data_IF_510462682699
#
_entry.id   IF_510462682699
#
_cell.length_a   1.000
_cell.length_b   1.000
_cell.length_c   1.000
_cell.angle_alpha   90.00
_cell.angle_beta   90.00
_cell.angle_gamma   90.00
#
_symmetry.space_group_name_H-M   'P 1'
#
loop_
_entity.id
_entity.type
_entity.pdbx_description
1 polymer ?
#
# COMPACT_ATOMS: atom_id res chain seq x y z
N UNK A 1 -29.85 -17.86 6.02
CA UNK A 1 -29.54 -16.51 6.28
C UNK A 1 -28.60 -16.34 7.31
N UNK A 2 -27.76 -16.34 6.63
CA UNK A 2 -26.36 -15.97 6.94
C UNK A 2 -26.11 -15.06 8.40
N UNK A 3 -25.18 -15.96 9.33
CA UNK A 3 -25.34 -15.16 10.72
C UNK A 3 -23.95 -13.88 10.39
N UNK A 4 -24.79 -13.10 10.75
CA UNK A 4 -23.77 -11.56 10.76
C UNK A 4 -22.95 -11.92 11.41
N UNK A 5 -21.46 -11.95 10.76
CA UNK A 5 -20.31 -11.93 11.96
C UNK A 5 -19.76 -10.52 12.72
N UNK A 6 -20.06 -10.33 13.74
CA UNK A 6 -19.70 -9.50 14.70
C UNK A 6 -18.20 -9.11 15.48
N UNK A 7 -18.12 -7.98 15.58
CA UNK A 7 -16.60 -8.07 16.03
C UNK A 7 -16.60 -8.64 16.99
N UNK A 8 -15.30 -9.03 17.64
CA UNK A 8 -14.77 -9.75 18.66
C UNK A 8 -15.11 -8.85 19.91
N UNK A 9 -15.83 -9.35 20.89
CA UNK A 9 -15.66 -7.79 22.13
C UNK A 9 -14.86 -8.79 23.21
N UNK A 10 -13.94 -9.76 23.18
CA UNK A 10 -13.16 -10.05 24.30
C UNK A 10 -11.51 -10.69 23.90
N UNK A 11 -10.64 -9.60 23.82
CA UNK A 11 -9.41 -9.95 24.17
C UNK A 11 -8.27 -8.71 24.54
N UNK A 12 -8.64 -8.61 25.91
CA UNK A 12 -8.11 -7.43 26.17
C UNK A 12 -6.39 -7.17 26.46
N UNK A 13 -5.66 -6.83 25.54
CA UNK A 13 -4.31 -6.65 25.91
C UNK A 13 -4.29 -5.37 26.44
N UNK A 14 -2.86 -4.83 26.65
CA UNK A 14 -2.62 -3.40 27.44
C UNK A 14 -3.47 -2.90 25.89
N UNK A 15 -4.18 -1.53 26.62
CA UNK A 15 -4.66 -0.59 25.96
C UNK A 15 -4.11 0.49 25.03
N UNK A 16 -4.24 0.18 23.94
CA UNK A 16 -3.23 0.90 22.90
C UNK A 16 -2.99 2.60 23.21
N UNK A 17 -4.16 2.83 23.76
CA UNK A 17 -4.12 4.30 24.13
C UNK A 17 -3.15 4.73 25.04
N UNK A 18 -2.34 3.58 26.00
CA UNK A 18 -0.99 4.03 26.56
C UNK A 18 0.16 4.12 25.63
N UNK A 19 -0.03 3.65 24.53
CA UNK A 19 1.04 4.09 23.72
C UNK A 19 1.37 5.42 23.44
N UNK A 20 2.61 6.05 23.97
CA UNK A 20 3.05 7.60 23.88
C UNK A 20 2.44 7.88 22.04
N UNK A 21 1.92 9.28 21.81
CA UNK A 21 1.83 9.45 20.34
C UNK A 21 0.08 9.17 19.73
N UNK A 22 0.05 7.71 20.23
CA UNK A 22 -1.07 6.97 19.69
C UNK A 22 -2.29 8.34 19.48
N UNK A 23 -2.84 8.04 18.66
CA UNK A 23 -4.13 8.87 17.95
C UNK A 23 -5.42 8.46 17.55
N UNK A 24 -6.30 8.26 18.65
CA UNK A 24 -7.62 7.77 18.65
C UNK A 24 -8.52 7.84 17.31
N UNK A 25 -8.94 7.08 16.57
CA UNK A 25 -9.86 7.31 15.69
C UNK A 25 -10.91 6.30 15.37
N UNK A 26 -12.56 6.75 14.49
CA UNK A 26 -12.79 6.53 14.61
C UNK A 26 -13.29 5.15 12.73
N UNK A 27 -13.86 4.08 13.07
CA UNK A 27 -14.36 2.97 12.18
C UNK A 27 -15.65 3.92 11.03
N UNK A 28 -15.03 4.08 10.05
CA UNK A 28 -16.01 4.60 9.07
C UNK A 28 -17.17 3.75 9.08
N UNK A 29 -17.20 2.60 9.05
CA UNK A 29 -18.25 1.68 8.47
C UNK A 29 -18.10 0.50 9.01
N UNK A 30 -18.31 0.52 10.50
CA UNK A 30 -18.28 -1.13 10.89
C UNK A 30 -19.39 -1.80 11.08
N UNK A 31 -20.54 -1.09 10.09
CA UNK A 31 -21.21 -2.22 9.34
C UNK A 31 -21.27 -3.18 8.09
N UNK A 32 -19.99 -2.76 7.41
CA UNK A 32 -19.48 -3.43 6.39
C UNK A 32 -18.09 -4.13 6.70
N UNK A 33 -18.09 -4.62 8.56
CA UNK A 33 -17.42 -5.69 9.21
C UNK A 33 -17.85 -7.05 8.12
N UNK A 34 -16.77 -8.06 7.74
CA UNK A 34 -15.81 -8.11 8.12
C UNK A 34 -14.17 -7.26 7.01
N UNK A 35 -14.68 -5.96 6.34
CA UNK A 35 -14.28 -5.30 5.82
C UNK A 35 -13.74 -5.51 4.56
N UNK A 36 -14.21 -6.45 3.60
CA UNK A 36 -13.73 -7.20 2.16
C UNK A 36 -14.36 -6.20 1.56
N UNK A 37 -13.23 -6.42 0.29
CA UNK A 37 -13.60 -5.60 -1.17
C UNK A 37 -13.62 -6.33 -2.07
N UNK A 38 -14.01 -7.20 -2.91
CA UNK A 38 -14.00 -7.62 -3.92
C UNK A 38 -13.71 -6.19 -5.75
N UNK A 39 -12.50 -6.63 -6.47
CA UNK A 39 -11.85 -5.88 -7.03
C UNK A 39 -13.00 -5.82 -8.10
N UNK A 40 -13.93 -6.40 -8.54
CA UNK A 40 -15.40 -6.31 -9.30
C UNK A 40 -16.06 -5.58 -8.95
N UNK A 41 -15.71 -4.53 -7.48
CA UNK A 41 -17.02 -3.63 -7.23
C UNK A 41 -16.08 -2.40 -7.67
N UNK A 42 -14.78 -2.53 -8.34
CA UNK A 42 -13.95 -0.67 -8.95
C UNK A 42 -13.67 -1.17 -10.54
N UNK A 43 -14.18 -2.25 -10.88
CA UNK A 43 -13.53 -2.57 -12.41
C UNK A 43 -14.38 -2.96 -13.03
N UNK A 44 -14.39 -2.68 -14.54
CA UNK A 44 -15.71 -2.94 -15.54
C UNK A 44 -15.27 -4.88 -15.73
N UNK A 45 -16.39 -5.68 -15.88
CA UNK A 45 -16.43 -6.86 -15.94
C UNK A 45 -15.19 -7.12 -17.02
N UNK A 46 -14.63 -6.52 -18.32
CA UNK A 46 -14.21 -6.85 -19.08
C UNK A 46 -12.92 -6.82 -18.82
N UNK A 47 -12.20 -6.08 -18.08
CA UNK A 47 -10.96 -6.35 -17.98
C UNK A 47 -11.26 -7.25 -16.68
N UNK A 48 -11.59 -7.67 -15.95
CA UNK A 48 -11.14 -8.58 -15.25
C UNK A 48 -11.53 -10.18 -15.98
N UNK A 49 -12.17 -10.43 -16.68
CA UNK A 49 -12.26 -11.30 -17.63
C UNK A 49 -11.24 -11.63 -18.95
N UNK A 50 -10.57 -10.37 -19.11
CA UNK A 50 -9.43 -10.48 -19.79
C UNK A 50 -8.41 -10.63 -18.72
N UNK A 51 -8.10 -10.47 -17.51
CA UNK A 51 -6.79 -10.58 -16.76
C UNK A 51 -7.14 -12.26 -16.77
N UNK A 52 -8.51 -12.96 -16.75
CA UNK A 52 -8.74 -14.42 -16.03
C UNK A 52 -8.35 -14.92 -17.77
N UNK A 53 -8.60 -14.49 -18.52
CA UNK A 53 -7.95 -15.19 -20.00
C UNK A 53 -6.43 -15.13 -20.09
N UNK A 54 -6.36 -13.94 -20.17
CA UNK A 54 -4.64 -13.79 -20.15
C UNK A 54 -3.58 -14.83 -18.88
N UNK A 55 -4.47 -15.24 -17.87
CA UNK A 55 -3.92 -15.87 -16.78
C UNK A 55 -2.69 -14.93 -15.86
N UNK A 56 -3.14 -13.87 -16.14
CA UNK A 56 -1.82 -12.82 -15.72
C UNK A 56 -2.89 -11.10 -15.49
N UNK A 57 -2.44 -10.52 -14.82
CA UNK A 57 -2.50 -9.03 -14.95
C UNK A 57 -1.51 -8.18 -13.87
N UNK A 58 -0.90 -7.21 -14.27
CA UNK A 58 -0.26 -6.20 -13.48
C UNK A 58 -1.02 -5.50 -12.58
N UNK A 59 -0.40 -4.78 -11.36
CA UNK A 59 -0.55 -3.61 -10.72
C UNK A 59 0.40 -2.86 -10.17
N UNK A 60 0.28 -1.70 -9.69
CA UNK A 60 1.67 -0.81 -8.71
C UNK A 60 1.14 -0.89 -7.76
N UNK A 61 2.28 -0.55 -6.72
CA UNK A 61 2.18 -0.75 -5.38
C UNK A 61 3.40 0.68 -5.06
N UNK A 62 3.36 1.33 -4.17
CA UNK A 62 3.70 2.43 -3.67
C UNK A 62 3.62 2.95 -2.46
N UNK A 63 3.86 3.90 -1.73
CA UNK A 63 3.80 4.50 -0.82
C UNK A 63 4.60 5.68 -0.62
N UNK A 64 4.21 6.38 0.41
CA UNK A 64 5.30 8.15 0.71
C UNK A 64 5.31 8.65 -0.49
N UNK A 65 3.40 8.91 -1.22
CA UNK A 65 3.32 9.82 -2.50
C UNK A 65 2.92 10.77 -2.25
N UNK A 66 2.92 11.43 -1.10
CA UNK A 66 2.39 12.92 -0.99
C UNK A 66 3.40 14.03 -1.70
N UNK A 67 3.09 15.46 -2.50
CA UNK A 67 4.16 15.99 -3.13
C UNK A 67 3.79 17.44 -2.19
N UNK A 68 4.32 17.85 -0.94
CA UNK A 68 3.86 19.14 -0.34
C UNK A 68 4.52 20.28 -0.50
N UNK A 69 6.22 19.72 -0.63
CA UNK A 69 7.58 21.10 -0.52
C UNK A 69 7.99 21.19 -1.99
N UNK A 70 8.32 20.08 -2.63
CA UNK A 70 8.16 19.81 -4.12
C UNK A 70 7.96 18.78 -4.87
N UNK A 71 6.66 19.26 -5.68
CA UNK A 71 5.57 18.01 -6.00
C UNK A 71 6.01 17.40 -7.31
N UNK A 72 7.49 17.90 -7.88
CA UNK A 72 8.09 16.96 -9.05
C UNK A 72 8.04 15.52 -8.95
N UNK A 73 8.98 14.93 -8.10
CA UNK A 73 8.81 13.66 -7.86
C UNK A 73 7.91 13.12 -8.26
N UNK A 74 6.52 13.33 -7.31
CA UNK A 74 5.48 12.54 -7.24
C UNK A 74 4.90 12.89 -8.63
N UNK A 75 4.79 13.99 -9.59
CA UNK A 75 4.27 14.28 -10.63
C UNK A 75 4.91 13.30 -11.81
N UNK A 76 6.48 13.23 -11.19
CA UNK A 76 7.03 12.01 -12.19
C UNK A 76 6.98 10.23 -11.83
N UNK A 77 6.51 10.04 -10.82
CA UNK A 77 6.10 8.99 -10.74
C UNK A 77 4.74 8.42 -11.20
N UNK A 78 3.99 9.79 -10.83
CA UNK A 78 2.95 9.61 -11.67
C UNK A 78 2.30 9.17 -12.77
N UNK A 79 2.81 9.92 -13.47
CA UNK A 79 3.57 9.98 -15.17
C UNK A 79 4.07 8.84 -15.34
N UNK A 80 4.99 8.48 -14.75
CA UNK A 80 5.29 7.00 -15.46
C UNK A 80 4.55 5.68 -15.40
N UNK A 81 3.91 5.77 -14.12
CA UNK A 81 3.07 4.92 -13.57
C UNK A 81 1.82 5.04 -14.78
N UNK A 82 1.08 6.31 -15.25
CA UNK A 82 0.43 6.42 -16.31
C UNK A 82 0.60 5.84 -17.80
N UNK A 83 2.32 6.47 -18.10
CA UNK A 83 2.65 5.89 -19.73
C UNK A 83 2.86 4.47 -19.70
N UNK A 84 3.29 3.77 -18.40
CA UNK A 84 2.81 2.36 -18.23
C UNK A 84 1.69 1.93 -18.44
N UNK A 85 1.38 2.37 -17.98
CA UNK A 85 -0.54 1.14 -17.97
C UNK A 85 -1.55 1.48 -19.24
N UNK A 86 -1.18 2.74 -19.93
CA UNK A 86 -1.89 3.36 -21.39
C UNK A 86 -2.16 2.30 -21.97
N UNK A 87 -0.78 1.26 -22.46
CA UNK A 87 -1.42 0.08 -23.13
C UNK A 87 -2.12 -1.18 -23.07
N UNK A 88 -3.28 -1.07 -23.12
CA UNK A 88 -4.12 -2.36 -22.90
C UNK A 88 -4.02 -3.48 -23.82
N UNK A 89 -2.53 -3.43 -25.03
CA UNK A 89 -1.99 -4.28 -25.31
C UNK A 89 -0.75 -4.08 -25.12
N UNK A 90 -0.38 -3.82 -23.70
CA UNK A 90 1.37 -3.06 -23.34
C UNK A 90 1.86 -4.54 -23.13
N UNK A 91 3.47 -3.94 -22.81
CA UNK A 91 4.55 -5.03 -22.64
C UNK A 91 4.82 -4.45 -21.53
N UNK A 92 4.74 -6.06 -20.57
CA UNK A 92 5.53 -5.65 -19.49
C UNK A 92 6.70 -4.61 -19.80
N UNK A 93 7.90 -4.60 -18.35
CA UNK A 93 8.83 -3.62 -18.40
C UNK A 93 10.15 -4.39 -18.57
N UNK A 94 9.75 -5.83 -19.37
CA UNK A 94 10.62 -6.32 -20.12
C UNK A 94 10.59 -6.56 -21.71
N UNK A 95 9.43 -6.03 -22.06
CA UNK A 95 8.75 -6.02 -23.06
C UNK A 95 7.76 -7.09 -23.89
N UNK A 96 7.27 -7.61 -22.78
CA UNK A 96 6.40 -9.19 -23.21
C UNK A 96 5.20 -8.57 -22.86
N UNK A 97 3.91 -9.07 -23.97
CA UNK A 97 2.65 -8.76 -24.04
C UNK A 97 2.38 -9.16 -22.62
N UNK A 98 1.61 -7.62 -21.84
CA UNK A 98 0.85 -7.49 -20.65
C UNK A 98 -0.84 -7.18 -20.62
N UNK A 99 -1.78 -7.36 -20.67
CA UNK A 99 -3.15 -6.46 -20.39
C UNK A 99 -2.84 -5.16 -19.99
N UNK A 100 -2.56 -4.81 -19.91
CA UNK A 100 -2.71 -3.14 -18.67
C UNK A 100 -2.94 -3.39 -16.99
N UNK A 101 -2.35 -2.47 -16.46
CA UNK A 101 -2.64 -2.24 -15.12
C UNK A 101 -3.93 -2.33 -14.89
N UNK A 102 -4.59 -3.30 -13.70
CA UNK A 102 -5.57 -3.41 -13.00
C UNK A 102 -6.22 -2.08 -12.05
N UNK A 103 -5.28 -2.29 -11.35
CA UNK A 103 -4.55 -1.06 -9.97
C UNK A 103 -3.53 -0.67 -9.75
N UNK A 104 -3.43 0.40 -9.00
CA UNK A 104 -2.74 0.74 -8.39
C UNK A 104 -2.99 0.42 -5.93
N UNK A 105 -2.16 0.58 -5.41
CA UNK A 105 -2.10 0.59 -4.07
C UNK A 105 -1.34 0.85 -3.31
N UNK A 106 -1.52 2.23 -2.58
CA UNK A 106 -0.82 3.37 -2.01
C UNK A 106 -0.97 2.45 -0.42
N UNK A 107 0.32 2.11 0.45
CA UNK A 107 0.73 1.46 1.69
C UNK A 107 1.26 2.66 2.77
N UNK A 108 0.35 3.43 2.17
CA UNK A 108 0.24 4.72 3.25
C UNK A 108 0.99 6.27 2.78
N UNK A 109 1.03 7.11 3.51
CA UNK A 109 1.53 8.49 3.59
C UNK A 109 1.11 9.13 1.92
N UNK A 110 -0.55 9.00 1.90
CA UNK A 110 -0.93 9.99 0.63
C UNK A 110 -0.56 11.27 0.81
N UNK A 111 -1.01 11.62 1.58
CA UNK A 111 -0.68 13.20 1.79
C UNK A 111 0.36 13.85 3.02
N UNK A 112 0.91 14.94 2.99
CA UNK A 112 1.71 15.13 4.14
C UNK A 112 1.55 16.66 4.35
N UNK A 113 1.67 17.34 5.17
CA UNK A 113 2.32 16.23 6.86
C UNK A 113 1.73 16.25 7.34
N UNK A 114 0.09 15.93 7.19
CA UNK A 114 -1.01 15.56 7.91
C UNK A 114 -1.95 15.30 7.13
N UNK A 115 -3.28 14.63 7.27
CA UNK A 115 -4.58 14.08 7.28
C UNK A 115 -5.60 15.01 6.88
N UNK A 116 -5.44 16.32 6.64
CA UNK A 116 -6.60 17.01 6.58
C UNK A 116 -7.06 16.97 4.85
N UNK A 117 -8.12 16.92 5.22
CA UNK A 117 -8.68 16.17 3.63
C UNK A 117 -9.02 17.57 2.53
N UNK A 118 -8.49 18.72 2.50
CA UNK A 118 -8.28 19.98 1.93
C UNK A 118 -7.04 19.72 1.14
N UNK A 119 -5.95 18.64 1.69
CA UNK A 119 -4.26 18.23 0.67
C UNK A 119 -4.95 17.48 -0.06
N UNK A 120 -5.40 16.29 -0.18
CA UNK A 120 -6.15 14.99 -1.15
C UNK A 120 -5.98 16.03 -2.38
N UNK A 121 -6.64 17.05 -3.22
CA UNK A 121 -6.92 17.91 -3.92
C UNK A 121 -6.11 17.58 -4.65
N UNK A 122 -4.75 18.15 -4.08
CA UNK A 122 -3.17 18.58 -4.53
C UNK A 122 -2.45 17.70 -4.70
N UNK A 123 -2.28 17.18 -3.60
CA UNK A 123 -0.93 16.04 -3.30
C UNK A 123 -2.28 14.34 -3.74
N UNK A 124 -2.99 13.90 -4.18
CA UNK A 124 -3.81 12.80 -4.40
C UNK A 124 -4.56 13.14 -5.81
N UNK A 125 -5.35 14.22 -6.10
CA UNK A 125 -6.48 13.57 -7.32
C UNK A 125 -5.66 14.17 -8.88
N UNK A 126 -4.78 15.46 -8.18
CA UNK A 126 -4.26 16.32 -9.23
C UNK A 126 -2.79 15.46 -10.14
N UNK A 127 -1.85 15.04 -9.19
CA UNK A 127 -1.06 14.22 -9.60
C UNK A 127 -1.17 13.15 -10.50
N UNK A 128 -2.32 12.52 -9.67
CA UNK A 128 -2.84 11.02 -10.05
C UNK A 128 -3.88 10.77 -11.46
N UNK A 129 -4.54 12.13 -11.28
CA UNK A 129 -5.67 12.21 -12.55
C UNK A 129 -5.13 11.72 -13.69
N UNK A 130 -4.12 11.14 -14.10
CA UNK A 130 -3.42 10.99 -15.56
C UNK A 130 -3.43 9.26 -15.26
N UNK A 131 -3.53 9.20 -14.13
CA UNK A 131 -3.21 7.31 -13.96
C UNK A 131 -4.50 6.47 -13.77
N UNK A 132 -5.33 5.79 -15.25
CA UNK A 132 -6.43 5.49 -16.04
C UNK A 132 -7.23 4.61 -14.59
N UNK A 133 -6.52 3.89 -14.05
CA UNK A 133 -7.22 3.03 -12.97
C UNK A 133 -7.45 3.28 -11.67
N UNK A 134 -7.86 2.08 -10.41
CA UNK A 134 -8.52 2.64 -9.18
C UNK A 134 -7.12 2.57 -8.63
N UNK A 135 -7.28 3.19 -7.65
CA UNK A 135 -6.24 3.35 -6.67
C UNK A 135 -6.84 3.10 -5.09
N UNK A 136 -6.18 2.31 -4.47
CA UNK A 136 -6.40 1.68 -3.22
C UNK A 136 -5.52 2.15 -2.41
N UNK A 137 -5.51 1.89 -1.25
CA UNK A 137 -4.39 2.61 -0.05
C UNK A 137 -4.79 1.90 1.01
N UNK A 138 -4.16 1.98 2.07
CA UNK A 138 -4.17 2.00 3.82
C UNK A 138 -3.45 3.40 3.94
N UNK A 139 -3.94 3.89 5.34
CA UNK A 139 -2.87 4.93 5.90
C UNK A 139 -2.03 4.63 6.48
N UNK A 140 -0.79 5.61 6.15
CA UNK A 140 -0.09 6.13 6.93
C UNK A 140 0.51 7.02 8.48
N UNK A 141 1.15 7.38 8.81
CA UNK A 141 1.04 7.89 10.14
C UNK A 141 0.85 9.49 9.80
N UNK A 142 1.27 9.89 8.35
CA UNK A 142 0.86 11.54 8.10
C UNK A 142 -0.58 11.39 7.62
N UNK A 143 -1.41 10.79 7.08
CA UNK A 143 -2.75 10.48 6.83
C UNK A 143 -3.47 10.39 8.43
N UNK A 144 -3.07 9.79 9.41
CA UNK A 144 -3.46 9.48 10.75
C UNK A 144 -3.73 10.74 11.71
N UNK A 145 -2.66 11.95 11.00
CA UNK A 145 -1.98 13.22 12.20
C UNK A 145 -3.33 14.11 11.22
N UNK A 146 -4.16 14.68 12.79
CA UNK A 146 -5.13 15.74 12.60
C UNK A 146 -4.16 16.90 12.02
N UNK A 147 -4.85 17.73 11.31
CA UNK A 147 -4.16 19.01 10.72
C UNK A 147 -4.72 20.02 11.60
N UNK A 148 -5.90 19.82 12.02
CA UNK A 148 -5.95 20.88 13.02
C UNK A 148 -6.37 20.24 14.66
N UNK A 149 -6.08 20.58 15.91
CA UNK A 149 -6.77 19.80 17.24
C UNK A 149 -8.39 19.77 17.09
N UNK A 150 -8.95 19.96 16.28
CA UNK A 150 -10.64 19.50 15.92
C UNK A 150 -10.65 18.88 14.93
N UNK A 151 -9.93 18.32 14.18
CA UNK A 151 -10.47 17.70 13.35
C UNK A 151 -10.16 16.09 14.21
N UNK A 152 -10.70 15.35 13.06
CA UNK A 152 -10.52 13.57 13.92
C UNK A 152 -9.65 13.24 12.85
N UNK A 153 -8.66 11.84 13.93
CA UNK A 153 -7.96 11.32 12.95
C UNK A 153 -8.40 10.52 11.90
N UNK A 154 -7.44 10.62 10.69
CA UNK A 154 -7.97 10.48 9.25
C UNK A 154 -9.69 10.29 8.94
N UNK A 155 -10.04 11.68 9.24
CA UNK A 155 -10.99 12.47 8.84
C UNK A 155 -11.03 12.90 6.99
N UNK A 156 -9.89 13.10 6.64
CA UNK A 156 -9.13 13.22 5.62
C UNK A 156 -9.05 11.72 4.63
N UNK A 157 -8.47 10.95 5.14
CA UNK A 157 -8.28 9.45 4.60
C UNK A 157 -9.68 8.96 4.31
N UNK A 158 -10.34 9.25 4.90
CA UNK A 158 -11.76 8.57 5.33
C UNK A 158 -12.62 9.24 3.95
N UNK A 159 -12.90 10.50 4.18
CA UNK A 159 -13.29 11.21 3.36
C UNK A 159 -13.54 11.08 2.06
N UNK A 160 -11.80 10.73 1.77
CA UNK A 160 -11.34 10.22 -0.03
C UNK A 160 -11.07 9.04 -0.35
N UNK A 161 -11.34 7.84 0.72
CA UNK A 161 -10.88 6.59 0.45
C UNK A 161 -11.98 5.51 0.79
N UNK A 162 -12.68 6.11 1.64
CA UNK A 162 -14.22 5.49 2.43
C UNK A 162 -15.39 5.90 2.24
N UNK A 163 -15.27 6.67 1.42
CA UNK A 163 -16.53 7.90 0.98
C UNK A 163 -17.90 6.77 0.49
N UNK A 164 -18.81 6.60 0.85
CA UNK A 164 -19.96 6.22 -0.43
C UNK A 164 -19.69 6.49 -1.66
N UNK A 165 -19.83 5.84 -2.79
CA UNK A 165 -19.41 6.29 -4.25
C UNK A 165 -20.56 6.75 -4.78
N UNK A 166 -21.72 6.78 -4.21
CA UNK A 166 -22.76 7.98 -4.25
C UNK A 166 -22.65 8.93 -3.70
N UNK A 167 -21.53 9.26 -3.02
CA UNK A 167 -22.00 10.61 -2.17
C UNK A 167 -20.94 11.64 -3.35
N UNK A 168 -21.48 12.82 -3.06
CA UNK A 168 -21.06 14.26 -3.60
C UNK A 168 -19.31 14.16 -4.20
N UNK A 169 -18.86 13.90 -5.42
CA UNK A 169 -17.46 14.23 -5.59
C UNK A 169 -17.17 15.12 -5.20
N UNK A 170 -15.69 15.71 -4.37
CA UNK A 170 -15.14 16.82 -4.59
C UNK A 170 -14.93 17.52 -5.90
N UNK A 171 -15.62 18.96 -5.51
CA UNK A 171 -15.76 19.81 -6.51
C UNK A 171 -14.58 19.73 -7.69
N UNK A 172 -14.50 19.70 -8.75
CA UNK A 172 -12.88 19.53 -9.89
C UNK A 172 -12.30 18.46 -9.89
N UNK A 173 -12.84 17.47 -9.22
CA UNK A 173 -11.74 16.37 -9.39
C UNK A 173 -12.47 15.18 -10.22
N UNK A 174 -11.48 14.76 -11.68
CA UNK A 174 -11.70 13.62 -12.57
C UNK A 174 -12.00 12.62 -11.88
N UNK A 175 -11.24 12.25 -10.66
CA UNK A 175 -11.29 10.92 -10.46
C UNK A 175 -12.13 10.85 -9.38
N UNK A 176 -12.98 9.63 -9.57
CA UNK A 176 -14.03 9.04 -7.76
C UNK A 176 -12.96 8.31 -6.77
N UNK A 177 -13.78 8.80 -6.05
CA UNK A 177 -13.65 8.16 -4.41
C UNK A 177 -14.06 6.68 -4.94
N UNK A 178 -13.38 5.33 -4.60
CA UNK A 178 -13.93 4.10 -4.21
C UNK A 178 -14.42 4.08 -2.95
N UNK A 179 -14.78 4.35 -2.15
CA UNK A 179 -15.80 3.64 -1.25
C UNK A 179 -14.91 2.45 -0.51
N UNK A 180 -14.09 2.18 0.09
CA UNK A 180 -13.16 1.23 0.46
C UNK A 180 -13.79 1.31 2.19
N UNK A 181 -13.74 -0.73 2.35
CA UNK A 181 -14.96 -0.77 3.20
C UNK A 181 -14.69 -0.40 5.02
N UNK A 182 -12.94 0.00 4.71
CA UNK A 182 -12.32 0.49 6.05
C UNK A 182 -11.19 1.24 5.92
N UNK A 183 -10.67 1.45 6.74
CA UNK A 183 -8.62 2.40 7.17
C UNK A 183 -8.14 1.03 6.84
N UNK A 184 -8.62 -0.44 7.42
CA UNK A 184 -7.82 -1.48 7.26
C UNK A 184 -8.86 -2.52 6.87
N UNK A 185 -8.27 -3.54 5.48
CA UNK A 185 -9.37 -3.86 5.09
C UNK A 185 -8.93 -5.22 4.25
N UNK A 186 -9.64 -6.09 3.49
CA UNK A 186 -9.02 -6.91 2.37
C UNK A 186 -9.65 -6.55 1.46
N UNK A 187 -8.67 -6.66 0.49
CA UNK A 187 -8.89 -6.47 -1.10
C UNK A 187 -8.37 -8.05 -1.72
N UNK A 188 -9.63 -8.58 -2.53
CA UNK A 188 -9.83 -9.98 -3.15
C UNK A 188 -10.02 -9.26 -4.56
N UNK A 189 -8.68 -10.29 -5.28
CA UNK A 189 -8.90 -10.00 -6.65
C UNK A 189 -7.92 -11.19 -7.09
N UNK A 190 -8.68 -11.76 -8.70
CA UNK A 190 -8.15 -12.82 -8.91
C UNK A 190 -6.42 -13.01 -8.66
N UNK A 191 -6.59 -14.27 -7.80
CA UNK A 191 -5.30 -14.93 -7.51
C UNK A 191 -4.50 -14.14 -6.17
N UNK A 192 -4.95 -13.02 -6.42
CA UNK A 192 -4.43 -12.30 -4.78
C UNK A 192 -5.18 -11.69 -3.87
N UNK A 193 -4.75 -11.69 -3.03
CA UNK A 193 -5.50 -10.91 -1.57
C UNK A 193 -4.58 -9.99 -1.03
N UNK A 194 -4.75 -8.86 -0.58
CA UNK A 194 -4.00 -7.91 -0.14
C UNK A 194 -4.66 -7.72 1.18
N UNK A 195 -4.29 -7.91 2.15
CA UNK A 195 -4.52 -7.58 3.41
C UNK A 195 -3.93 -6.22 4.00
N UNK A 196 -4.70 -5.14 4.06
CA UNK A 196 -4.03 -4.23 4.45
C UNK A 196 -4.46 -3.47 6.00
N UNK A 197 -3.03 -3.18 6.72
CA UNK A 197 -3.14 -2.41 7.78
C UNK A 197 -3.01 -0.96 8.49
N UNK A 198 -3.77 -0.71 9.16
CA UNK A 198 -3.37 0.84 9.92
C UNK A 198 -2.79 0.92 10.65
N UNK A 199 -1.17 0.97 10.93
CA UNK A 199 -0.71 0.98 12.33
C UNK A 199 -0.16 2.59 12.67
N UNK A 200 -1.16 3.62 12.78
CA UNK A 200 -1.45 4.23 13.83
C UNK A 200 -0.30 5.51 12.90
N UNK A 201 -0.32 6.48 13.95
CA UNK A 201 0.66 7.65 13.73
C UNK A 201 2.41 7.44 14.68
N UNK A 202 2.16 7.07 15.77
CA UNK A 202 3.58 6.46 16.35
C UNK A 202 4.61 5.98 15.51
N UNK A 203 5.98 6.23 16.18
CA UNK A 203 7.09 5.56 15.26
C UNK A 203 6.85 4.29 15.29
N UNK A 204 7.57 3.29 14.85
CA UNK A 204 7.14 1.63 14.85
C UNK A 204 6.05 1.00 14.94
N UNK A 205 4.55 2.01 14.77
CA UNK A 205 3.44 1.75 14.84
C UNK A 205 2.80 0.76 16.22
N UNK A 206 1.59 1.15 16.01
CA UNK A 206 0.72 0.37 16.91
C UNK A 206 -0.63 0.31 16.57
N UNK A 207 -0.83 -1.21 16.65
CA UNK A 207 -1.97 -2.19 16.24
C UNK A 207 -3.26 -2.27 17.19
N UNK A 208 -4.60 -1.38 17.21
CA UNK A 208 -5.50 -1.77 17.65
C UNK A 208 -6.17 -3.29 18.51
N UNK A 209 -6.63 -3.44 19.76
CA UNK A 209 -6.61 -5.12 19.90
C UNK A 209 -7.86 -5.76 18.88
N UNK A 210 -8.53 -4.56 18.47
CA UNK A 210 -10.13 -4.85 17.40
C UNK A 210 -9.24 -5.31 16.23
N UNK A 211 -7.91 -4.13 15.12
CA UNK A 211 -8.10 -4.63 14.56
C UNK A 211 -7.09 -5.62 14.44
N UNK A 212 -6.30 -5.97 15.68
CA UNK A 212 -5.25 -7.21 15.57
C UNK A 212 -6.38 -8.65 15.84
N UNK A 213 -7.40 -8.32 15.95
CA UNK A 213 -8.35 -9.61 16.11
C UNK A 213 -8.81 -10.01 14.77
N UNK A 214 -8.99 -8.66 14.14
CA UNK A 214 -9.49 -8.94 12.76
C UNK A 214 -8.51 -9.60 12.04
N UNK A 215 -7.30 -9.13 12.41
CA UNK A 215 -5.80 -9.15 11.08
C UNK A 215 -5.55 -10.69 10.92
N UNK A 216 -6.03 -11.17 12.47
CA UNK A 216 -5.43 -12.59 12.75
C UNK A 216 -6.66 -13.90 11.76
N UNK A 217 -7.86 -13.37 11.80
CA UNK A 217 -9.06 -13.36 11.50
C UNK A 217 -9.02 -13.76 10.02
N UNK A 218 -8.50 -12.75 9.53
CA UNK A 218 -8.07 -12.99 7.91
C UNK A 218 -6.80 -13.39 7.78
N UNK A 219 -6.18 -13.73 8.14
CA UNK A 219 -4.69 -14.28 7.97
C UNK A 219 -5.31 -15.82 8.34
N UNK A 220 -5.79 -16.31 9.20
CA UNK A 220 -6.86 -17.89 8.96
C UNK A 220 -7.32 -18.11 8.56
N UNK A 221 -7.85 -17.43 7.24
CA UNK A 221 -8.68 -17.52 6.19
C UNK A 221 -8.07 -18.29 4.63
N UNK A 222 -8.98 -19.68 4.63
CA UNK A 222 -8.28 -20.39 3.44
C UNK A 222 -7.76 -19.49 2.33
N UNK A 223 -6.81 -19.54 1.93
CA UNK A 223 -6.09 -19.31 0.19
C UNK A 223 -6.86 -19.00 -0.85
N UNK A 224 -7.74 -20.37 -1.25
CA UNK A 224 -8.21 -20.53 -2.16
C UNK A 224 -7.80 -20.71 -3.47
N UNK A 225 -6.15 -20.67 -3.34
CA UNK A 225 -5.51 -20.75 -5.02
C UNK A 225 -5.00 -19.51 -4.81
N UNK A 226 -5.19 -18.06 -3.70
CA UNK A 226 -4.40 -17.11 -4.44
C UNK A 226 -3.36 -16.98 -3.20
N UNK A 227 -2.20 -15.81 -3.71
CA UNK A 227 -1.43 -15.15 -3.33
C UNK A 227 -1.69 -14.29 -2.27
N UNK A 228 -0.70 -14.30 -0.95
CA UNK A 228 -1.22 -13.70 0.21
C UNK A 228 -0.23 -12.63 0.36
N UNK A 229 -0.59 -11.39 0.41
CA UNK A 229 0.07 -9.92 0.86
C UNK A 229 -0.46 -9.56 1.95
N UNK A 230 0.46 -8.71 3.01
CA UNK A 230 0.31 -8.29 4.15
C UNK A 230 1.19 -6.51 3.33
N UNK A 231 0.01 -5.56 3.49
CA UNK A 231 0.56 -4.54 3.41
C UNK A 231 0.03 -3.65 4.48
N UNK A 232 1.42 -2.65 5.25
CA UNK A 232 1.32 -1.80 5.80
C UNK A 232 2.32 -1.01 6.21
N UNK A 233 2.19 0.79 6.33
CA UNK A 233 2.58 1.50 6.26
C UNK A 233 4.07 1.73 6.81
N UNK A 234 4.42 1.40 8.27
CA UNK A 234 5.37 0.88 9.07
C UNK A 234 6.02 -0.39 8.52
N UNK A 235 7.52 -0.10 8.38
CA UNK A 235 8.10 -1.75 7.79
C UNK A 235 8.59 -2.14 9.18
N UNK A 236 8.02 -3.69 9.16
CA UNK A 236 8.65 -4.81 9.99
C UNK A 236 10.46 -4.34 10.16
N UNK A 237 11.50 -4.22 9.12
CA UNK A 237 12.83 -4.01 8.89
C UNK A 237 13.27 -3.18 8.39
N UNK A 238 14.26 -2.44 8.67
CA UNK A 238 14.59 -1.08 8.34
C UNK A 238 16.32 -0.70 8.27
N UNK A 239 16.62 -0.54 7.29
CA UNK A 239 18.44 0.11 7.47
C UNK A 239 18.03 1.48 6.79
N UNK A 240 17.19 2.12 7.20
CA UNK A 240 17.20 3.62 7.10
C UNK A 240 17.95 4.41 7.83
N UNK A 241 18.77 5.76 7.26
CA UNK A 241 19.17 6.47 7.92
C UNK A 241 18.25 7.44 9.28
N UNK A 242 17.05 7.48 8.78
CA UNK A 242 15.79 8.32 9.61
C UNK A 242 14.62 7.44 10.45
N UNK A 243 14.51 5.90 10.02
CA UNK A 243 13.17 5.45 10.47
C UNK A 243 13.64 3.90 10.61
N UNK A 244 13.89 3.60 11.90
CA UNK A 244 14.02 2.02 12.14
C UNK A 244 12.86 1.24 11.15
N UNK A 245 12.88 -0.17 11.99
CA UNK A 245 11.94 -1.13 11.82
C UNK A 245 11.20 -1.59 13.24
N UNK A 246 10.05 -2.38 13.00
CA UNK A 246 9.63 -2.38 14.02
C UNK A 246 9.46 -3.93 14.40
N UNK A 247 9.56 -3.94 15.87
CA UNK A 247 9.45 -5.41 16.53
C UNK A 247 8.17 -5.19 17.01
N UNK A 248 7.55 -4.48 17.06
CA UNK A 248 5.99 -5.01 17.15
C UNK A 248 5.23 -5.11 16.14
N UNK A 249 5.44 -4.39 14.71
CA UNK A 249 5.28 -5.56 13.61
C UNK A 249 5.56 -6.64 13.36
N UNK A 250 6.78 -7.03 13.80
CA UNK A 250 7.31 -8.14 13.43
C UNK A 250 6.52 -9.30 14.35
N UNK A 251 6.71 -8.78 15.39
CA UNK A 251 5.78 -9.57 16.95
C UNK A 251 3.96 -9.82 15.95
N UNK A 252 3.49 -9.12 15.63
CA UNK A 252 1.93 -9.06 14.86
C UNK A 252 1.74 -10.01 14.09
N UNK A 253 3.09 -10.06 12.68
CA UNK A 253 3.25 -10.49 11.84
C UNK A 253 3.58 -11.62 11.22
N UNK A 254 4.88 -11.67 11.76
CA UNK A 254 5.81 -12.40 10.79
C UNK A 254 5.11 -14.21 11.22
N UNK A 255 4.64 -14.65 12.38
CA UNK A 255 4.23 -15.70 12.71
C UNK A 255 2.66 -16.25 12.25
N UNK A 256 1.92 -15.24 12.51
CA UNK A 256 0.40 -15.27 11.41
C UNK A 256 0.63 -15.69 9.68
N UNK A 257 1.80 -14.91 9.24
CA UNK A 257 2.45 -14.78 7.75
C UNK A 257 3.04 -16.22 7.61
N UNK A 258 3.52 -16.68 8.02
CA UNK A 258 4.38 -17.86 8.25
C UNK A 258 3.08 -19.16 8.11
N UNK A 259 2.54 -19.20 8.67
CA UNK A 259 1.53 -20.35 9.36
C UNK A 259 0.42 -20.00 7.85
N UNK A 260 0.19 -18.88 7.60
CA UNK A 260 -1.27 -18.64 6.41
C UNK A 260 -0.32 -18.73 5.08
N UNK A 261 0.85 -19.01 4.92
CA UNK A 261 1.61 -18.98 3.49
C UNK A 261 1.67 -17.52 2.81
N UNK A 262 1.63 -16.25 3.85
CA UNK A 262 1.61 -15.03 3.39
C UNK A 262 3.40 -15.31 3.57
N UNK A 263 3.75 -14.42 1.80
CA UNK A 263 5.29 -15.04 1.88
C UNK A 263 5.86 -13.79 0.96
N UNK A 264 4.84 -12.39 1.01
CA UNK A 264 5.16 -11.10 0.52
C UNK A 264 5.00 -10.11 1.95
N UNK A 265 5.51 -9.16 2.43
CA UNK A 265 5.00 -8.21 3.32
C UNK A 265 5.32 -6.58 2.74
N UNK A 266 4.17 -6.07 2.67
CA UNK A 266 4.85 -4.85 1.84
C UNK A 266 4.90 -3.56 2.75
N UNK A 267 5.30 -2.58 2.57
CA UNK A 267 5.75 -0.97 3.99
C UNK A 267 5.92 -0.21 3.22
N UNK A 268 5.70 1.00 3.39
CA UNK A 268 6.33 2.42 3.29
C UNK A 268 6.84 3.52 4.02
N UNK A 269 6.81 4.37 4.65
CA UNK A 269 7.53 4.87 5.98
C UNK A 269 9.12 5.52 5.29
N UNK A 270 9.69 4.28 5.42
CA UNK A 270 11.15 4.79 4.70
C UNK A 270 11.37 4.91 3.23
N UNK A 271 11.71 6.36 2.83
CA UNK A 271 11.52 6.87 1.65
C UNK A 271 12.99 6.64 0.91
N UNK A 272 13.10 5.08 0.63
CA UNK A 272 14.03 4.37 -0.14
C UNK A 272 13.36 3.21 -0.98
N UNK A 273 14.33 2.48 -1.43
CA UNK A 273 13.51 1.05 -1.04
C UNK A 273 14.49 0.20 -0.43
N UNK A 274 14.04 -0.88 -0.34
CA UNK A 274 14.25 -1.85 0.81
C UNK A 274 13.98 -3.36 0.42
N UNK A 275 14.84 -4.35 1.20
CA UNK A 275 14.02 -5.94 0.73
C UNK A 275 15.00 -6.71 1.77
N UNK A 276 14.13 -7.63 2.17
CA UNK A 276 14.45 -8.62 3.32
C UNK A 276 14.17 -9.58 2.78
N UNK A 277 14.41 -10.46 3.44
CA UNK A 277 14.21 -12.06 3.52
C UNK A 277 14.36 -12.76 4.83
N UNK A 278 13.10 -13.50 5.62
CA UNK A 278 13.19 -13.59 6.91
C UNK A 278 12.72 -15.07 6.98
N UNK A 279 13.15 -16.17 7.49
CA UNK A 279 11.99 -17.14 7.56
C UNK A 279 11.09 -17.10 6.20
N UNK A 280 11.48 -17.89 5.15
CA UNK A 280 11.00 -17.98 4.05
C UNK A 280 10.06 -16.91 3.71
N UNK A 281 9.29 -15.70 4.19
CA UNK A 281 8.97 -14.42 4.18
C UNK A 281 9.81 -13.21 3.15
N UNK A 282 9.09 -12.42 2.31
CA UNK A 282 9.90 -11.41 1.74
C UNK A 282 9.45 -10.24 2.45
N UNK A 283 10.08 -8.69 3.10
CA UNK A 283 9.57 -7.81 3.73
C UNK A 283 10.27 -6.95 2.66
N UNK A 284 9.48 -6.26 1.80
CA UNK A 284 9.88 -5.02 1.26
C UNK A 284 9.11 -3.31 1.88
N UNK A 285 10.32 -2.51 1.71
CA UNK A 285 9.69 -1.21 2.09
C UNK A 285 9.89 -0.35 0.59
N UNK A 286 8.94 0.26 0.23
CA UNK A 286 9.10 1.14 -0.79
C UNK A 286 8.33 2.67 -0.40
N UNK A 287 9.14 3.19 -0.13
CA UNK A 287 8.14 4.80 0.63
C UNK A 287 8.97 6.07 -0.06
N UNK A 288 10.02 5.32 -1.47
CA UNK A 288 10.85 6.47 -2.31
C UNK A 288 9.39 6.64 -3.72
N UNK A 289 7.72 7.08 -3.08
CA UNK A 289 6.82 6.71 -4.33
C UNK A 289 6.19 8.31 -4.89
N UNK A 290 7.38 9.52 -4.10
CA UNK A 290 6.83 10.55 -4.70
C UNK A 290 7.37 11.63 -3.50
N UNK A 291 7.12 11.56 -1.95
CA UNK A 291 7.71 12.50 -1.43
C UNK A 291 9.08 13.09 -1.67
N UNK A 292 9.53 14.01 -1.70
CA UNK A 292 10.27 14.85 -2.37
C UNK A 292 11.82 14.23 -1.58
N UNK A 293 12.17 14.29 -0.05
CA UNK A 293 13.04 13.70 0.45
C UNK A 293 13.02 12.33 0.34
N UNK A 294 14.37 12.29 -0.28
CA UNK A 294 14.51 10.36 0.30
C UNK A 294 15.90 10.31 1.01
N UNK A 295 15.28 9.11 1.82
CA UNK A 295 16.31 8.79 3.02
C UNK A 295 17.35 7.41 2.64
N UNK A 296 18.43 8.35 3.27
CA UNK A 296 20.11 7.17 3.09
C UNK A 296 19.58 5.60 3.67
N UNK A 297 20.84 4.80 3.52
CA UNK A 297 20.73 3.64 3.91
C UNK A 297 22.17 3.61 4.68
N UNK A 298 21.87 3.11 5.61
CA UNK A 298 22.67 2.89 6.64
C UNK A 298 24.14 1.96 5.93
N UNK A 299 25.50 2.34 6.32
CA UNK A 299 26.58 1.52 6.12
C UNK A 299 26.00 -0.25 6.30
N UNK A 300 26.78 -0.69 6.06
CA UNK A 300 26.67 -2.18 6.39
C UNK A 300 27.40 -2.36 8.00
N UNK A 301 28.17 -1.62 8.47
CA UNK A 301 29.11 -1.76 9.55
C UNK A 301 28.24 -1.07 10.98
N UNK A 302 26.85 0.25 10.58
CA UNK A 302 26.19 0.42 11.49
C UNK A 302 25.17 0.03 11.50
N UNK A 303 24.89 -1.43 10.63
CA UNK A 303 23.47 -1.81 11.16
C UNK A 303 23.67 -3.22 11.96
N UNK A 304 22.75 -2.58 13.01
CA UNK A 304 22.38 -4.37 14.09
C UNK A 304 21.20 -4.88 14.08
N UNK A 305 20.69 -4.93 13.07
CA UNK A 305 19.70 -5.95 12.69
C UNK A 305 19.69 -6.73 11.38
N UNK A 306 18.85 -7.71 10.98
CA UNK A 306 18.70 -8.11 9.40
C UNK A 306 19.30 -7.40 8.28
N UNK A 307 20.31 -7.68 7.87
CA UNK A 307 20.87 -6.71 6.68
C UNK A 307 19.13 -6.97 5.64
N UNK A 308 19.37 -5.82 4.36
CA UNK A 308 18.74 -5.68 3.24
C UNK A 308 19.21 -6.67 2.01
N UNK A 309 18.29 -7.84 1.96
CA UNK A 309 18.68 -8.57 0.40
C UNK A 309 19.52 -7.39 -0.53
N UNK A 310 18.78 -6.38 -0.95
CA UNK A 310 18.85 -5.42 -1.59
C UNK A 310 18.45 -3.94 -1.30
N UNK A 311 19.11 -2.98 -1.41
CA UNK A 311 18.13 -2.17 -0.71
C UNK A 311 18.68 -0.49 -1.68
N UNK A 312 17.96 0.40 -2.46
CA UNK A 312 18.64 1.58 -2.87
C UNK A 312 17.74 3.26 -2.80
N UNK A 313 18.64 3.84 -2.85
CA UNK A 313 18.23 5.28 -1.97
C UNK A 313 18.74 6.28 -3.54
N UNK A 314 18.84 6.39 -4.13
CA UNK A 314 18.72 7.25 -5.28
C UNK A 314 18.34 7.69 -6.40
N UNK A 315 17.27 7.16 -6.00
CA UNK A 315 16.27 7.78 -7.00
C UNK A 315 14.83 7.77 -6.52
N UNK A 316 13.13 7.90 -7.14
CA UNK A 316 11.94 7.44 -6.23
C UNK A 316 11.61 6.49 -7.51
N UNK A 317 10.55 5.72 -6.76
CA UNK A 317 10.47 4.44 -7.16
C UNK A 317 9.22 4.05 -7.01
N UNK A 318 8.01 2.81 -7.94
CA UNK A 318 7.15 2.36 -7.46
C UNK A 318 7.57 0.72 -8.25
N UNK A 319 6.85 -0.36 -7.51
CA UNK A 319 6.88 -1.94 -7.53
C UNK A 319 5.67 -1.82 -8.55
N UNK A 320 6.27 -2.42 -9.84
CA UNK A 320 5.48 -2.85 -10.94
C UNK A 320 4.98 -4.53 -10.40
N UNK A 321 4.16 -5.08 -9.75
CA UNK A 321 3.71 -6.62 -9.56
C UNK A 321 2.60 -6.97 -10.97
N UNK A 322 2.95 -8.06 -11.20
CA UNK A 322 2.69 -9.15 -12.25
C UNK A 322 2.08 -10.10 -10.79
N UNK A 323 0.88 -10.24 -11.46
CA UNK A 323 -0.27 -11.57 -10.56
C UNK A 323 -0.32 -12.56 -11.28
N UNK A 324 -0.39 -13.62 -11.44
CA UNK A 324 -0.59 -15.07 -12.45
C UNK A 324 -1.47 -16.21 -10.58
N UNK A 325 -1.58 -17.36 -11.62
CA UNK A 325 -1.91 -18.28 -10.48
C UNK A 325 -0.98 -18.22 -9.97
N UNK A 326 0.31 -18.70 -9.96
CA UNK A 326 1.56 -19.35 -9.53
C UNK A 326 2.44 -18.75 -8.92
N UNK A 327 2.60 -17.52 -9.57
CA UNK A 327 3.85 -16.68 -8.91
C UNK A 327 3.35 -14.76 -8.88
N UNK A 328 4.03 -14.51 -7.87
CA UNK A 328 3.89 -13.10 -8.12
C UNK A 328 5.63 -12.57 -8.52
N UNK A 329 5.61 -11.30 -9.82
CA UNK A 329 6.89 -11.23 -10.16
C UNK A 329 6.84 -9.98 -10.30
N UNK A 330 7.59 -9.32 -8.79
CA UNK A 330 7.97 -7.93 -8.89
C UNK A 330 9.15 -7.09 -9.29
N UNK A 331 8.67 -6.24 -10.04
CA UNK A 331 9.62 -5.68 -10.39
C UNK A 331 9.74 -4.25 -10.04
N UNK A 332 11.25 -3.48 -9.08
CA UNK A 332 10.94 -2.21 -8.87
C UNK A 332 11.78 -1.36 -9.91
N UNK A 333 10.48 -0.41 -10.31
CA UNK A 333 11.21 0.84 -11.29
C UNK A 333 11.89 1.79 -10.53
N UNK A 334 12.58 2.21 -10.88
CA UNK A 334 13.49 3.50 -10.69
C UNK A 334 12.55 4.38 -11.82
N UNK A 335 12.81 5.68 -11.00
CA UNK A 335 11.77 6.95 -11.82
C UNK A 335 12.91 8.54 -11.28
N UNK A 336 13.93 8.21 -12.31
CA UNK A 336 14.95 9.45 -12.12
C UNK A 336 14.55 10.35 -12.20
N UNK A 337 14.60 11.76 -11.87
CA UNK A 337 14.17 13.28 -11.67
C UNK A 337 14.59 13.55 -13.09
N UNK A 338 13.87 13.88 -14.07
CA UNK A 338 14.08 14.92 -15.14
C UNK A 338 14.37 14.39 -16.58
N UNK A 339 13.89 12.92 -16.29
CA UNK A 339 14.17 11.95 -17.41
C UNK A 339 12.26 12.05 -18.01
N UNK A 340 12.22 11.62 -19.18
CA UNK A 340 10.92 11.94 -19.64
C UNK A 340 10.89 10.30 -20.43
N UNK A 341 10.11 9.43 -19.37
CA UNK A 341 9.93 7.85 -19.29
C UNK A 341 9.04 7.53 -20.50
N UNK A 342 8.28 8.11 -21.31
CA UNK A 342 8.01 7.60 -22.08
C UNK A 342 9.04 7.54 -23.14
N UNK A 343 10.10 8.28 -23.13
CA UNK A 343 11.08 7.94 -24.44
C UNK A 343 12.53 7.06 -23.95
N UNK A 344 12.26 6.60 -22.38
CA UNK A 344 13.15 6.44 -21.87
C UNK A 344 12.84 5.07 -21.54
N UNK A 345 13.58 3.59 -21.53
CA UNK A 345 13.36 2.80 -21.32
C UNK A 345 13.35 2.61 -19.50
N UNK A 346 12.25 1.63 -18.70
CA UNK A 346 12.69 1.87 -17.92
C UNK A 346 13.27 1.30 -16.69
N UNK A 347 14.16 1.92 -15.50
CA UNK A 347 15.45 1.17 -15.16
C UNK A 347 14.80 0.41 -14.05
N UNK A 348 14.81 -0.78 -14.16
CA UNK A 348 14.51 -1.89 -13.15
C UNK A 348 16.12 -2.14 -11.89
N UNK A 349 15.47 -1.81 -10.88
CA UNK A 349 16.55 -1.85 -9.44
C UNK A 349 16.68 -3.52 -9.03
N UNK A 350 15.34 -3.45 -9.12
CA UNK A 350 15.26 -4.78 -8.39
C UNK A 350 14.24 -6.38 -9.01
N UNK A 351 14.64 -7.43 -8.84
CA UNK A 351 13.27 -8.44 -9.60
C UNK A 351 12.80 -9.46 -8.67
N UNK A 352 11.75 -9.72 -8.08
CA UNK A 352 11.76 -10.52 -7.27
C UNK A 352 10.54 -11.50 -7.64
N UNK A 353 11.04 -13.00 -7.75
CA UNK A 353 9.74 -13.80 -7.83
C UNK A 353 9.24 -14.35 -6.46
N UNK A 354 7.88 -14.45 -6.57
CA UNK A 354 7.08 -15.00 -5.18
C UNK A 354 6.02 -16.20 -5.64
N UNK A 355 6.66 -17.29 -5.23
CA UNK A 355 5.74 -18.43 -6.17
C UNK A 355 4.75 -18.89 -5.08
N UNK A 356 3.96 -19.60 -4.91
CA UNK A 356 2.87 -20.56 -4.09
C UNK A 356 3.34 -21.03 -2.69
#
# INVERSE_FOLDING_TARGET
MAARATLPNSLAPADPRAAEGFVPYDLPHPDRYPFRMGIDQALPAELLDRAKADRSYPCYLLADVGGVTDPAPQRQVAAAMAALAHDLTGYDVRGEPCGGTLFAYIVGDVVYHHGAAGLYREQFYTPYGVYPRPIFAVPGNHDGEPGRSEERALAGFVANFCAPVTGPQPLGVERAPIGQPNVYWTLEAPWLRIIGLYTNVPEGGVVEAKQRAWFLAEMARPLEGKHLVVALHQPVFSASTIHMGSEAMLDLIHEPAKRAGCKLVISGHVHNYQRYQHNGVNYLANGAGGYHELHGVLAPSAYTGPRPVRSYDASHSFIHMTVSPDELTLRTVAVPLGIDLARAAPRIMDTLAVGR
#
